data_IF_313710672384
#
_entry.id   IF_313710672384
#
_cell.length_a   1.000
_cell.length_b   1.000
_cell.length_c   1.000
_cell.angle_alpha   90.00
_cell.angle_beta   90.00
_cell.angle_gamma   90.00
#
_symmetry.space_group_name_H-M   'P 1'
#
loop_
_entity.id
_entity.type
_entity.pdbx_description
1 polymer ?
#
# COMPACT_ATOMS: atom_id res chain seq x y z
N UNK A 1 19.22 -12.29 0.91
CA UNK A 1 17.87 -11.47 0.60
C UNK A 1 17.66 -11.25 2.19
N UNK A 2 17.20 -9.77 2.19
CA UNK A 2 16.88 -9.34 3.85
C UNK A 2 16.11 -10.01 4.24
N UNK A 3 16.25 -10.15 6.18
CA UNK A 3 15.42 -11.44 6.30
C UNK A 3 13.51 -10.74 6.67
N UNK A 4 13.48 -9.31 7.05
CA UNK A 4 12.12 -8.87 6.71
C UNK A 4 11.48 -9.13 5.55
N UNK A 5 12.29 -8.67 4.37
CA UNK A 5 12.13 -9.05 3.13
C UNK A 5 11.11 -10.06 2.55
N UNK A 6 12.38 -10.93 2.90
CA UNK A 6 11.86 -12.76 2.68
C UNK A 6 10.28 -13.08 3.32
N UNK A 7 10.45 -12.83 4.66
CA UNK A 7 9.26 -12.97 5.63
C UNK A 7 7.96 -12.20 4.98
N UNK A 8 8.06 -10.89 4.17
CA UNK A 8 6.79 -11.00 3.55
C UNK A 8 6.21 -11.20 2.12
N UNK A 9 7.57 -11.92 1.80
CA UNK A 9 7.44 -12.46 0.07
C UNK A 9 6.63 -14.20 0.54
N UNK A 10 7.32 -14.46 1.79
CA UNK A 10 6.68 -16.05 2.59
C UNK A 10 5.04 -15.77 2.55
N UNK A 11 4.79 -14.58 3.33
CA UNK A 11 4.02 -14.66 3.49
C UNK A 11 2.65 -13.89 2.38
N UNK A 12 3.21 -13.05 1.40
CA UNK A 12 2.38 -12.76 0.33
C UNK A 12 2.16 -13.93 -0.75
N UNK A 13 3.20 -15.46 -0.24
CA UNK A 13 3.40 -16.43 -1.58
C UNK A 13 2.05 -17.22 -0.58
N UNK A 14 1.92 -17.27 0.29
CA UNK A 14 0.75 -17.74 1.07
C UNK A 14 -0.54 -17.32 0.96
N UNK A 15 -0.80 -16.10 0.29
CA UNK A 15 -1.92 -15.34 0.23
C UNK A 15 -2.16 -14.76 1.07
N UNK A 16 -1.25 -13.82 1.49
CA UNK A 16 -1.84 -13.81 3.20
C UNK A 16 -1.03 -11.99 3.13
N UNK A 17 -2.29 -11.11 2.64
CA UNK A 17 -1.65 -9.72 2.34
C UNK A 17 -2.02 -8.91 3.74
N UNK A 18 -1.05 -8.27 3.96
CA UNK A 18 -1.40 -7.28 5.51
C UNK A 18 -2.59 -5.96 5.03
N UNK A 19 -2.87 -5.58 5.59
CA UNK A 19 -3.67 -4.17 5.90
C UNK A 19 -2.58 -2.86 5.16
N UNK A 20 -1.37 -2.45 5.52
CA UNK A 20 -0.32 -1.89 5.45
C UNK A 20 0.81 -2.53 5.39
N UNK A 21 1.67 -1.88 3.93
CA UNK A 21 3.07 -2.18 3.97
C UNK A 21 3.83 -0.99 4.11
N UNK A 22 4.88 -0.68 4.94
CA UNK A 22 5.87 0.22 4.55
C UNK A 22 7.13 -0.18 4.21
N UNK A 23 7.36 0.15 2.87
CA UNK A 23 8.47 -0.37 1.92
C UNK A 23 9.51 0.60 1.58
N UNK A 24 10.53 0.87 3.37
CA UNK A 24 11.78 1.69 3.15
C UNK A 24 13.02 0.90 2.97
N UNK A 25 13.65 1.54 2.28
CA UNK A 25 14.85 0.54 2.66
C UNK A 25 16.42 1.83 2.13
N UNK A 26 17.45 1.21 1.57
CA UNK A 26 18.79 1.70 1.15
C UNK A 26 18.77 0.88 -0.61
N UNK A 27 18.05 -0.72 -0.15
CA UNK A 27 17.97 -1.38 -1.31
C UNK A 27 16.78 -1.51 -1.99
N UNK A 28 16.82 -0.74 -3.16
CA UNK A 28 15.08 -0.90 -3.92
C UNK A 28 14.32 -2.12 -4.46
N UNK A 29 15.65 -3.19 -4.52
CA UNK A 29 15.43 -4.46 -5.06
C UNK A 29 14.41 -5.11 -4.55
N UNK A 30 14.12 -5.17 -2.95
CA UNK A 30 13.16 -5.69 -1.98
C UNK A 30 11.93 -4.95 -2.41
N UNK A 31 12.26 -3.40 -2.29
CA UNK A 31 10.40 -2.64 -2.49
C UNK A 31 9.95 -2.96 -3.62
N UNK A 32 11.13 -2.83 -4.66
CA UNK A 32 9.86 -3.28 -6.29
C UNK A 32 9.34 -4.72 -5.94
N UNK A 33 10.44 -5.51 -5.43
CA UNK A 33 9.79 -7.10 -5.81
C UNK A 33 9.10 -7.54 -4.87
N UNK A 34 8.63 -6.65 -3.80
CA UNK A 34 7.81 -6.59 -2.54
C UNK A 34 6.48 -6.45 -2.99
N UNK A 35 6.55 -4.67 -3.71
CA UNK A 35 5.35 -3.93 -4.73
C UNK A 35 4.82 -4.70 -5.91
N UNK A 36 5.91 -4.89 -6.58
CA UNK A 36 5.45 -5.63 -7.75
C UNK A 36 4.68 -6.88 -7.78
N UNK A 37 5.08 -7.70 -6.72
CA UNK A 37 4.16 -8.75 -6.25
C UNK A 37 2.42 -8.93 -5.81
N UNK A 38 3.09 -7.56 -4.71
CA UNK A 38 1.39 -6.94 -4.43
C UNK A 38 0.31 -6.85 -5.72
N UNK A 39 1.03 -5.96 -6.77
CA UNK A 39 0.41 -5.51 -8.17
C UNK A 39 -0.10 -6.33 -8.64
N UNK A 40 0.85 -7.80 -8.74
CA UNK A 40 0.39 -9.25 -9.77
C UNK A 40 -0.15 -10.15 -9.86
N UNK A 41 -0.13 -9.79 -7.68
CA UNK A 41 -1.15 -11.12 -7.54
C UNK A 41 -2.50 -11.15 -6.07
N UNK A 42 -1.85 -9.76 -5.69
CA UNK A 42 -3.24 -9.39 -4.42
C UNK A 42 -4.55 -9.01 -5.70
N UNK A 43 -4.59 -8.77 -6.77
CA UNK A 43 -6.16 -8.64 -7.52
C UNK A 43 -5.92 -9.68 -9.08
N UNK A 44 -6.77 -10.47 -9.46
CA UNK A 44 -7.33 -10.65 -10.66
C UNK A 44 -7.19 -9.86 -11.55
N UNK A 45 -7.00 -9.54 -12.95
CA UNK A 45 -6.83 -8.87 -13.58
C UNK A 45 -8.20 -8.17 -14.04
N UNK A 46 -8.92 -8.61 -13.94
CA UNK A 46 -10.71 -8.19 -13.92
C UNK A 46 -10.84 -6.83 -13.11
N UNK A 47 -10.46 -7.42 -11.71
CA UNK A 47 -10.71 -6.87 -10.49
C UNK A 47 -9.60 -5.40 -10.87
N UNK A 48 -8.40 -5.33 -11.17
CA UNK A 48 -7.38 -4.49 -10.94
C UNK A 48 -7.74 -2.99 -11.53
N UNK A 49 -8.59 -3.08 -12.66
CA UNK A 49 -8.97 -2.07 -13.35
C UNK A 49 -10.35 -0.96 -12.63
N UNK A 50 -11.00 -1.69 -11.26
CA UNK A 50 -11.75 -0.95 -10.58
C UNK A 50 -11.25 -0.62 -9.07
N UNK A 51 -10.45 -1.93 -8.54
CA UNK A 51 -9.97 -1.93 -6.94
C UNK A 51 -8.46 -1.60 -6.73
N UNK A 52 -7.75 -1.24 -7.95
CA UNK A 52 -6.33 -0.60 -7.75
C UNK A 52 -6.31 1.15 -7.99
N UNK A 53 -5.21 1.35 -7.41
CA UNK A 53 -4.99 2.57 -7.53
C UNK A 53 -3.86 2.83 -7.11
N UNK A 54 -2.77 3.92 -7.89
CA UNK A 54 -1.49 3.92 -7.93
C UNK A 54 -1.22 5.51 -8.10
N UNK A 55 -0.90 5.93 -7.32
CA UNK A 55 -0.63 7.78 -6.81
C UNK A 55 0.94 7.55 -6.71
N UNK A 56 1.37 8.90 -7.25
CA UNK A 56 2.52 9.55 -6.67
C UNK A 56 2.35 10.30 -5.82
N UNK A 57 3.78 10.31 -4.47
CA UNK A 57 3.30 10.62 -3.15
C UNK A 57 3.87 12.31 -3.52
N UNK A 58 4.58 12.87 -4.34
CA UNK A 58 4.85 14.43 -4.75
C UNK A 58 3.48 14.92 -5.05
N UNK A 59 2.53 14.26 -5.35
CA UNK A 59 1.43 15.21 -6.06
C UNK A 59 0.11 14.60 -5.04
N UNK A 60 0.38 13.86 -4.12
CA UNK A 60 -1.00 13.40 -3.51
C UNK A 60 -0.67 13.20 -1.73
N UNK A 61 -1.70 14.19 -1.03
CA UNK A 61 -1.48 14.45 0.54
C UNK A 61 -2.02 13.46 0.83
N UNK A 62 -1.83 13.08 2.24
CA UNK A 62 -2.07 11.69 2.94
C UNK A 62 -3.68 11.49 3.38
N UNK A 63 -4.49 13.22 2.75
CA UNK A 63 -6.12 12.87 3.15
C UNK A 63 -6.45 12.49 1.54
N UNK A 64 -6.13 12.49 0.82
CA UNK A 64 -6.49 12.05 -0.55
C UNK A 64 -5.75 10.63 -0.51
N UNK A 65 -4.70 10.16 0.05
CA UNK A 65 -4.35 8.66 0.15
C UNK A 65 -5.40 7.89 0.86
N UNK A 66 -5.85 8.92 1.95
CA UNK A 66 -6.66 7.87 2.67
C UNK A 66 -7.75 7.87 2.38
N UNK A 67 -8.54 8.53 1.19
CA UNK A 67 -9.80 8.69 0.42
C UNK A 67 -9.86 7.24 -0.30
N UNK A 68 -8.81 6.99 -0.85
CA UNK A 68 -8.70 5.51 -1.28
C UNK A 68 -8.63 4.45 -0.48
N UNK A 69 -7.77 4.74 0.28
CA UNK A 69 -7.62 3.68 1.11
C UNK A 69 -8.70 3.08 2.30
N UNK A 70 -9.93 4.12 2.13
CA UNK A 70 -11.16 3.58 3.23
C UNK A 70 -12.29 3.16 1.99
N UNK A 71 -12.02 3.13 0.93
CA UNK A 71 -13.05 2.52 -0.29
C UNK A 71 -13.03 1.19 -0.23
N UNK A 72 -14.50 0.79 -0.37
CA UNK A 72 -14.92 -0.61 -0.13
C UNK A 72 -14.50 -1.29 -1.16
N UNK A 73 -14.07 -2.64 -1.62
CA UNK A 73 -13.63 -3.36 -3.10
C UNK A 73 -14.92 -3.59 -3.67
N UNK A 74 -14.60 -3.30 -4.93
CA UNK A 74 -15.68 -3.70 -5.86
C UNK A 74 -15.83 -5.08 -6.69
N UNK A 75 -16.87 -5.99 -5.60
CA UNK A 75 -17.06 -7.20 -6.48
C UNK A 75 -15.32 -7.99 -6.65
N UNK A 76 -14.82 -7.71 -5.42
CA UNK A 76 -13.32 -7.97 -5.43
C UNK A 76 -13.38 -8.67 -3.75
N UNK A 77 -12.24 -9.26 -3.56
CA UNK A 77 -11.92 -9.00 -1.85
C UNK A 77 -11.25 -8.31 -1.45
N UNK A 78 -10.46 -7.69 -2.03
CA UNK A 78 -9.90 -6.27 -1.44
C UNK A 78 -9.85 -5.68 -2.80
N UNK A 79 -8.82 -3.90 -2.16
CA UNK A 79 -8.24 -3.07 -3.37
C UNK A 79 -6.85 -3.31 -2.50
N UNK A 80 -6.31 -2.22 -3.95
CA UNK A 80 -4.78 -2.29 -3.40
C UNK A 80 -5.00 -0.71 -3.81
N UNK A 81 -3.63 0.17 -3.03
CA UNK A 81 -3.66 1.52 -2.99
C UNK A 81 -2.25 1.59 -2.99
N UNK A 82 -1.19 1.44 -3.68
CA UNK A 82 0.55 1.84 -4.17
C UNK A 82 0.57 3.36 -4.09
N UNK A 83 1.24 4.21 -2.91
CA UNK A 83 1.81 5.33 -3.06
C UNK A 83 3.60 5.25 -3.57
N UNK A 84 3.51 5.20 -4.78
CA UNK A 84 4.94 5.41 -5.03
C UNK A 84 5.69 6.87 -4.43
N UNK A 85 7.14 6.82 -4.35
CA UNK A 85 7.72 8.17 -3.58
C UNK A 85 7.05 8.72 -2.81
N UNK A 86 6.61 7.75 -1.61
CA UNK A 86 5.90 7.88 -0.37
C UNK A 86 6.62 8.65 0.31
N UNK A 87 8.09 9.26 0.37
CA UNK A 87 9.09 9.92 1.25
C UNK A 87 8.14 11.39 0.68
N UNK A 88 7.97 11.80 -0.61
CA UNK A 88 7.89 13.08 -1.03
C UNK A 88 6.46 13.71 -1.15
N UNK A 89 5.51 12.84 -0.26
CA UNK A 89 3.77 13.33 0.29
C UNK A 89 3.76 14.54 0.90
N UNK A 90 2.90 15.51 0.56
CA UNK A 90 3.82 16.69 0.81
C UNK A 90 2.97 17.23 2.09
N UNK A 91 2.10 16.25 2.79
CA UNK A 91 1.99 16.92 4.40
C UNK A 91 2.42 15.46 4.73
N UNK A 92 3.20 14.68 4.93
CA UNK A 92 3.73 13.83 5.60
C UNK A 92 4.66 14.06 6.53
N UNK A 93 5.35 15.39 6.36
CA UNK A 93 6.08 15.75 7.85
C UNK A 93 5.77 16.66 8.94
N UNK A 94 4.18 17.41 7.80
CA UNK A 94 3.36 17.71 8.95
C UNK A 94 2.39 17.39 9.61
N UNK A 95 2.30 17.69 10.94
CA UNK A 95 1.34 17.15 12.43
C UNK A 95 0.41 16.77 11.51
N UNK A 96 -0.64 17.81 10.53
CA UNK A 96 -1.84 17.52 10.12
C UNK A 96 -1.63 15.91 9.33
N UNK A 97 -0.56 15.56 8.56
CA UNK A 97 -1.16 14.84 7.61
C UNK A 97 -0.22 13.45 8.29
N UNK A 98 0.65 13.72 9.23
CA UNK A 98 1.57 12.04 10.14
C UNK A 98 0.19 12.14 11.11
N UNK A 99 -0.59 12.75 11.16
CA UNK A 99 -1.63 12.36 12.39
C UNK A 99 -3.10 11.19 12.07
N UNK A 100 -3.48 11.83 10.53
CA UNK A 100 -4.44 11.15 9.86
C UNK A 100 -3.91 10.22 9.41
N UNK A 101 -2.30 9.89 9.27
CA UNK A 101 -1.95 8.48 8.62
C UNK A 101 -2.05 7.60 9.88
N UNK A 102 -1.43 7.72 10.86
CA UNK A 102 -1.12 7.37 11.68
C UNK A 102 -2.52 6.51 12.24
N UNK A 103 -3.66 7.46 12.37
CA UNK A 103 -5.58 6.86 13.42
C UNK A 103 -5.44 5.82 11.83
N UNK A 104 -4.98 5.89 10.40
CA UNK A 104 -5.58 5.20 9.67
C UNK A 104 -4.94 3.69 10.21
N UNK A 105 -3.51 4.00 10.53
CA UNK A 105 -2.57 2.36 10.12
C UNK A 105 -2.72 2.08 11.80
N UNK A 106 -3.62 2.89 12.74
CA UNK A 106 -3.50 1.81 13.92
C UNK A 106 -5.34 1.41 13.74
N UNK A 107 -6.27 1.07 12.74
CA UNK A 107 -7.13 0.56 12.27
C UNK A 107 -7.31 0.78 11.02
N UNK A 108 -6.48 -0.08 10.42
CA UNK A 108 -6.62 0.06 8.90
C UNK A 108 -8.03 -0.82 8.44
N UNK A 109 -8.44 -0.23 6.91
CA UNK A 109 -9.43 -1.45 6.14
C UNK A 109 -9.22 -2.68 6.29
N UNK A 110 -9.73 -3.79 6.63
CA UNK A 110 -8.97 -4.78 6.36
C UNK A 110 -8.86 -5.78 5.39
N UNK A 111 -9.48 -4.92 4.56
CA UNK A 111 -9.83 -4.98 2.78
C UNK A 111 -8.85 -4.14 1.85
N UNK A 112 -7.85 -3.65 2.51
CA UNK A 112 -7.50 -2.83 1.64
C UNK A 112 -6.27 -3.12 2.06
N UNK A 113 -5.18 -3.20 0.70
CA UNK A 113 -4.30 -3.27 0.75
C UNK A 113 -2.89 -2.20 0.67
#
# INVERSE_FOLDING_TARGET
MDAAAKKIMDELRAGKFAPVYMLQGEEPFYIDLISNYIEAHALSESERGFNQVVVYGKDTPVNVILTHARRFPMMAERQVVIVREAQDIPDLQKESGSKLLLDYITRPVPSTV
#
